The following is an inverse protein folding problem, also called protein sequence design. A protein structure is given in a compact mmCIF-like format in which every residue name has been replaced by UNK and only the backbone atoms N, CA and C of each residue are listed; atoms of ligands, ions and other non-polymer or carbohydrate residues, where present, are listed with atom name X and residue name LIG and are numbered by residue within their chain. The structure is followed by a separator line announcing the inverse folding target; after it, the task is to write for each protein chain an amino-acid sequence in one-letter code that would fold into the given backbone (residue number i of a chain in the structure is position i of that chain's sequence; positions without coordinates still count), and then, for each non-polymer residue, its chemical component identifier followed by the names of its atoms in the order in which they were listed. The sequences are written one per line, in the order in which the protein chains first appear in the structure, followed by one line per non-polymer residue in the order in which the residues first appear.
data_IF_256616587622
#
_entry.id   IF_256616587622
#
_cell.length_a   1.000
_cell.length_b   1.000
_cell.length_c   1.000
_cell.angle_alpha   90.00
_cell.angle_beta   90.00
_cell.angle_gamma   90.00
#
_symmetry.space_group_name_H-M   'P 1'
#
loop_
_entity.id
_entity.type
_entity.pdbx_description
1 polymer ?
#
# COMPACT_ATOMS: atom_id res chain seq x y z
N UNK A 1 11.65 15.69 3.30
CA UNK A 1 12.09 15.42 4.67
C UNK A 1 10.41 15.89 5.24
N UNK A 2 9.98 16.41 4.60
CA UNK A 2 8.02 16.63 5.07
C UNK A 2 7.30 15.44 5.45
N UNK A 3 7.41 14.73 4.20
CA UNK A 3 6.46 13.99 4.63
C UNK A 3 6.89 12.41 5.60
N UNK A 4 8.30 12.94 6.19
CA UNK A 4 8.59 12.60 7.21
C UNK A 4 8.14 12.96 8.57
N UNK A 5 8.63 14.46 8.28
CA UNK A 5 8.07 15.09 9.62
C UNK A 5 6.45 15.56 9.76
N UNK A 6 5.69 15.06 8.79
CA UNK A 6 4.07 14.90 9.09
C UNK A 6 3.24 13.86 9.25
N UNK A 7 4.37 12.53 9.69
CA UNK A 7 4.37 11.49 9.88
C UNK A 7 2.86 11.28 10.94
N UNK A 8 1.72 11.37 11.14
CA UNK A 8 0.95 11.41 12.15
C UNK A 8 1.19 11.00 13.77
N UNK A 9 2.03 9.82 13.27
CA UNK A 9 2.35 8.25 14.03
C UNK A 9 3.47 8.91 14.39
N UNK A 10 4.53 9.31 14.31
CA UNK A 10 5.99 9.61 14.68
C UNK A 10 5.92 9.38 16.14
N UNK A 11 5.42 10.03 16.82
CA UNK A 11 5.13 10.05 18.50
C UNK A 11 5.44 8.82 19.23
N UNK A 12 5.90 8.73 20.38
CA UNK A 12 6.07 7.47 21.65
C UNK A 12 4.41 7.35 21.26
N UNK A 13 4.24 5.80 21.57
CA UNK A 13 3.06 5.19 21.43
C UNK A 13 1.97 5.63 20.46
N UNK A 14 2.91 6.03 19.58
CA UNK A 14 2.21 6.22 17.63
C UNK A 14 2.35 4.66 17.17
N UNK A 15 2.95 3.40 17.65
CA UNK A 15 3.18 1.94 17.07
C UNK A 15 2.17 0.91 17.82
N UNK A 16 1.55 0.19 16.59
CA UNK A 16 0.69 -0.47 16.20
C UNK A 16 1.01 -2.09 15.53
N UNK A 17 1.20 -2.86 16.23
CA UNK A 17 1.79 -4.13 15.35
C UNK A 17 0.94 -4.29 14.18
N UNK A 18 -0.60 -4.46 14.77
CA UNK A 18 -1.78 -5.00 13.48
C UNK A 18 -2.95 -4.40 14.07
N UNK A 19 -3.39 -3.69 13.12
CA UNK A 19 -3.72 -3.66 11.57
C UNK A 19 -2.33 -2.42 11.26
N UNK A 20 -1.93 -1.29 12.11
CA UNK A 20 -1.17 -0.29 11.72
C UNK A 20 -1.63 0.75 12.84
N UNK A 21 -1.23 2.01 12.97
CA UNK A 21 0.44 2.64 12.32
C UNK A 21 1.56 1.09 12.78
N UNK A 22 2.06 0.79 12.14
CA UNK A 22 3.65 0.38 11.91
C UNK A 22 4.77 0.22 11.14
N UNK A 23 5.54 0.25 10.93
CA UNK A 23 6.98 0.69 9.96
C UNK A 23 6.36 0.27 8.59
N UNK A 24 5.45 -0.08 8.11
CA UNK A 24 4.93 -0.26 7.20
C UNK A 24 3.89 0.67 6.69
N UNK A 25 3.81 0.84 7.35
CA UNK A 25 2.41 2.33 7.31
C UNK A 25 2.86 3.54 7.32
N UNK A 26 4.61 3.48 8.01
CA UNK A 26 4.91 4.68 7.86
C UNK A 26 6.00 4.47 6.35
N UNK A 27 6.51 3.43 5.94
CA UNK A 27 7.64 3.58 4.92
C UNK A 27 6.03 4.02 3.52
N UNK A 28 4.61 3.19 3.41
CA UNK A 28 3.64 3.67 2.64
C UNK A 28 3.20 4.62 2.87
N UNK A 29 3.47 5.63 3.61
CA UNK A 29 3.22 7.24 3.99
C UNK A 29 4.40 8.22 3.27
N UNK A 30 5.41 7.49 3.95
CA UNK A 30 6.33 7.89 3.13
C UNK A 30 6.38 8.18 1.47
N UNK A 31 6.51 6.89 0.72
CA UNK A 31 6.24 6.62 -0.72
C UNK A 31 4.93 7.79 -1.14
N UNK A 32 4.01 7.56 -0.37
CA UNK A 32 2.52 8.64 -1.47
C UNK A 32 2.75 10.03 -1.46
N UNK A 33 3.89 10.58 -0.23
CA UNK A 33 3.54 11.61 0.41
C UNK A 33 5.17 12.77 -0.16
N UNK A 34 5.72 11.93 -1.30
CA UNK A 34 7.02 12.12 -2.08
C UNK A 34 6.60 12.18 -3.29
N UNK A 35 6.59 13.42 -3.99
CA UNK A 35 6.84 13.39 -5.54
C UNK A 35 7.35 12.63 -6.02
N UNK A 36 7.04 11.99 -7.65
CA UNK A 36 7.24 11.41 -8.39
C UNK A 36 8.07 10.24 -8.15
N UNK A 37 7.40 9.35 -6.76
CA UNK A 37 7.82 7.74 -6.65
C UNK A 37 6.87 7.21 -7.18
N UNK A 38 6.65 6.39 -7.60
CA UNK A 38 5.83 5.28 -8.07
C UNK A 38 6.31 3.90 -7.78
N UNK A 39 6.90 4.31 -6.49
CA UNK A 39 6.85 2.81 -6.13
C UNK A 39 6.18 2.24 -5.06
N UNK A 40 5.90 0.98 -5.06
CA UNK A 40 4.87 0.31 -3.58
C UNK A 40 5.58 -0.55 -3.25
N UNK A 41 5.57 -0.71 -1.61
CA UNK A 41 5.67 -2.16 -0.65
C UNK A 41 5.23 -3.07 -1.00
N UNK A 42 5.90 -3.98 -0.92
CA UNK A 42 5.30 -5.48 -1.39
C UNK A 42 3.87 -5.78 -0.33
N UNK A 43 3.07 -6.45 -1.34
CA UNK A 43 1.80 -7.09 -0.87
C UNK A 43 2.00 -7.77 0.32
N UNK A 44 3.17 -8.68 1.01
CA UNK A 44 3.30 -8.72 1.82
C UNK A 44 3.66 -7.95 3.16
N UNK A 45 3.36 -6.73 2.87
CA UNK A 45 3.86 -6.00 3.88
C UNK A 45 2.48 -5.39 5.06
N UNK A 46 2.54 -6.20 5.95
CA UNK A 46 1.60 -6.10 6.67
C UNK A 46 1.47 -4.44 7.25
N UNK A 47 0.63 -3.80 7.10
CA UNK A 47 -0.29 -2.59 7.68
C UNK A 47 0.85 -1.22 6.24
N UNK A 48 0.83 -1.71 5.39
CA UNK A 48 1.17 -1.12 3.86
C UNK A 48 -0.23 -0.28 3.82
N UNK A 49 -1.24 -1.07 3.59
CA UNK A 49 -2.71 -0.41 3.54
C UNK A 49 -3.90 0.47 5.02
N UNK A 50 -3.23 0.52 5.97
CA UNK A 50 -3.12 1.24 7.02
C UNK A 50 -3.23 2.81 6.61
N UNK A 51 -5.14 4.12 6.87
CA UNK A 51 -5.13 5.02 6.19
C UNK A 51 -3.90 5.92 6.90
N UNK A 52 -2.69 6.34 6.81
CA UNK A 52 -2.43 7.23 7.77
C UNK A 52 -2.68 8.54 7.55
N UNK A 53 -3.32 9.27 6.31
CA UNK A 53 -3.45 10.17 6.08
C UNK A 53 -4.91 10.41 6.74
N UNK A 54 -5.77 9.30 7.57
CA UNK A 54 -6.65 9.31 7.92
C UNK A 54 -8.11 9.01 7.25
N UNK A 55 -8.06 8.90 5.91
CA UNK A 55 -8.94 8.82 4.90
C UNK A 55 -8.82 7.24 4.55
N UNK A 56 -10.57 6.76 4.21
CA UNK A 56 -10.71 5.47 3.92
C UNK A 56 -10.70 5.35 2.42
N UNK A 57 -10.73 6.44 1.85
CA UNK A 57 -10.31 6.80 0.46
C UNK A 57 -9.33 7.22 -0.33
N UNK A 58 -8.31 6.83 -1.19
CA UNK A 58 -7.45 8.12 -1.55
C UNK A 58 -6.55 7.82 -3.00
N UNK A 59 -6.36 8.59 -3.51
CA UNK A 59 -6.71 8.80 -5.09
C UNK A 59 -4.21 8.57 -4.72
N UNK A 60 -3.53 8.03 -5.79
CA UNK A 60 -2.22 7.94 -5.19
C UNK A 60 -1.91 8.53 -6.97
N UNK A 61 -1.86 9.82 -6.93
CA UNK A 61 -1.51 10.22 -8.58
C UNK A 61 0.16 9.98 -9.43
N UNK A 62 1.31 9.32 -8.61
CA UNK A 62 2.14 8.95 -9.20
C UNK A 62 2.34 7.75 -9.71
N UNK A 63 1.67 6.84 -8.43
CA UNK A 63 1.02 5.61 -9.31
C UNK A 63 -0.09 5.29 -9.97
N UNK A 64 -1.45 5.91 -10.01
CA UNK A 64 -2.33 6.04 -10.84
C UNK A 64 -3.50 4.96 -10.17
N UNK A 65 -2.98 4.80 -8.56
CA UNK A 65 -4.13 3.96 -8.37
C UNK A 65 -5.14 4.53 -7.22
N UNK A 66 -6.25 3.88 -7.49
CA UNK A 66 -7.53 4.08 -6.50
C UNK A 66 -7.23 3.39 -4.74
N UNK A 67 -7.29 3.90 -3.73
CA UNK A 67 -7.08 2.45 -2.81
C UNK A 67 -8.39 3.05 -1.58
N UNK A 68 -9.31 1.92 -1.21
CA UNK A 68 -10.14 1.72 -0.41
C UNK A 68 -9.41 1.07 1.01
N UNK A 69 -8.96 1.54 2.09
CA UNK A 69 -9.24 0.85 2.89
C UNK A 69 -10.14 1.12 4.52
N UNK A 70 -10.60 -0.23 5.06
CA UNK A 70 -11.49 -0.04 6.01
C UNK A 70 -10.21 -0.41 7.36
N UNK A 71 -9.52 0.77 7.70
CA UNK A 71 -8.55 0.56 8.90
C UNK A 71 -7.08 0.13 8.56
N UNK A 72 -6.94 -0.74 7.68
CA UNK A 72 -5.93 -2.01 7.26
C UNK A 72 -6.60 -3.08 7.67
N UNK A 73 -8.03 -2.84 8.27
CA UNK A 73 -8.39 -4.58 8.25
C UNK A 73 -8.92 -5.58 7.08
N UNK A 74 -9.64 -4.72 5.79
CA UNK A 74 -9.76 -4.92 4.88
C UNK A 74 -9.60 -3.63 3.40
N UNK A 75 -9.78 -3.91 2.59
CA UNK A 75 -9.63 -2.88 1.27
C UNK A 75 -9.18 -3.49 0.32
N UNK A 76 -9.69 -2.11 -0.74
CA UNK A 76 -9.51 -2.46 -2.36
C UNK A 76 -8.44 -1.13 -3.09
N UNK A 77 -7.74 -2.08 -3.98
CA UNK A 77 -6.62 -1.10 -4.44
C UNK A 77 -6.72 -1.66 -6.23
N UNK A 78 -7.30 -0.53 -7.13
CA UNK A 78 -7.11 -0.79 -7.91
C UNK A 78 -6.63 0.54 -9.05
N UNK A 79 -5.91 0.29 -10.14
CA UNK A 79 -5.15 0.77 -10.86
C UNK A 79 -4.26 0.49 -11.61
N UNK A 80 -3.54 1.43 -12.91
CA UNK A 80 -2.44 0.91 -13.76
C UNK A 80 -1.46 0.69 -12.81
N UNK A 81 -0.61 0.77 -12.04
CA UNK A 81 0.21 0.33 -11.28
C UNK A 81 0.22 -1.11 -10.38
N UNK A 82 -0.94 -0.63 -9.69
CA UNK A 82 -1.56 -2.23 -8.49
C UNK A 82 -2.12 -3.21 -9.47
N UNK A 83 -3.22 -3.03 -10.66
CA UNK A 83 -3.90 -3.91 -10.94
C UNK A 83 -5.08 -4.26 -9.88
N UNK A 84 -6.08 -4.86 -10.03
CA UNK A 84 -6.83 -5.00 -8.92
C UNK A 84 -6.21 -5.75 -7.67
N UNK A 85 -6.39 -5.46 -6.06
CA UNK A 85 -5.73 -6.18 -5.12
C UNK A 85 -6.98 -6.01 -4.25
N UNK A 86 -7.09 -6.66 -3.13
CA UNK A 86 -8.15 -6.72 -2.21
C UNK A 86 -7.27 -7.34 -0.66
N UNK A 87 -7.44 -6.30 -0.26
CA UNK A 87 -6.84 -7.06 1.40
C UNK A 87 -7.82 -7.03 2.49
N UNK A 88 -7.19 -8.46 3.04
CA UNK A 88 -8.30 -8.91 4.33
C UNK A 88 -6.77 -9.32 5.01
N UNK A 89 -7.55 -8.34 6.42
CA UNK A 89 -6.41 -8.66 7.56
C UNK A 89 -4.70 -8.71 7.06
N UNK A 90 -4.35 -8.03 6.83
CA UNK A 90 -3.12 -7.93 5.92
C UNK A 90 -2.50 -9.16 5.41
N UNK A 91 -3.77 -9.64 4.39
CA UNK A 91 -3.39 -10.77 3.40
C UNK A 91 -3.62 -10.04 2.46
N UNK A 92 -3.11 -9.87 1.21
CA UNK A 92 -3.40 -9.31 -0.27
C UNK A 92 -3.44 -10.18 -1.16
N UNK A 93 -4.72 -10.67 -2.17
CA UNK A 93 -4.76 -11.66 -3.44
C UNK A 93 -4.74 -10.06 -4.46
N UNK A 94 -4.32 -10.51 -5.33
CA UNK A 94 -4.39 -9.62 -6.17
C UNK A 94 -4.57 -10.24 -7.75
N UNK A 95 -4.68 -9.64 -9.11
CA UNK A 95 -4.40 -9.66 -10.22
C UNK A 95 -4.23 -8.33 -11.05
N UNK A 96 -2.89 -8.46 -11.90
CA UNK A 96 -2.16 -7.19 -13.12
C UNK A 96 -2.28 -8.38 -14.62
N UNK A 97 -3.75 -7.87 -15.06
CA UNK A 97 -3.99 -8.11 -16.55
C UNK A 97 -2.48 -7.72 -17.30
N UNK A 98 -2.05 -6.75 -16.95
CA UNK A 98 -1.27 -5.85 -17.98
C UNK A 98 0.28 -6.29 -17.87
N UNK A 99 0.55 -6.81 -16.46
CA UNK A 99 1.79 -7.88 -15.94
C UNK A 99 1.88 -9.14 -16.24
N UNK A 100 0.51 -9.86 -16.91
CA UNK A 100 0.37 -11.12 -16.68
C UNK A 100 0.63 -12.13 -14.62
N UNK A 101 0.23 -10.93 -13.82
CA UNK A 101 0.56 -10.95 -12.80
C UNK A 101 -0.56 -11.69 -11.74
N UNK A 102 -0.32 -12.35 -11.05
CA UNK A 102 -1.36 -13.01 -9.68
C UNK A 102 -0.56 -12.97 -8.28
N UNK A 103 -0.95 -11.60 -7.77
CA UNK A 103 -0.62 -11.62 -6.32
C UNK A 103 -0.82 -13.21 -5.41
N UNK A 104 -0.50 -13.84 -4.62
CA UNK A 104 -0.89 -14.83 -4.21
C UNK A 104 -0.85 -14.72 -2.59
N UNK A 105 -1.62 -14.08 -1.78
CA UNK A 105 -2.10 -13.99 0.32
C UNK A 105 -1.01 -14.96 0.45
N UNK A 106 0.07 -13.84 1.43
CA UNK A 106 1.40 -14.67 2.05
C UNK A 106 2.04 -15.08 1.33
N UNK A 107 2.41 -15.49 0.23
CA UNK A 107 3.52 -15.39 -0.93
C UNK A 107 4.43 -14.33 -2.13
N UNK A 108 3.09 -13.66 -2.08
CA UNK A 108 3.47 -12.30 -2.92
C UNK A 108 2.93 -12.15 -4.50
N UNK A 109 3.86 -11.36 -5.19
CA UNK A 109 3.63 -11.39 -6.50
C UNK A 109 4.06 -12.42 -7.18
N UNK A 110 3.78 -12.81 -8.20
CA UNK A 110 4.11 -14.02 -10.04
C UNK A 110 4.09 -13.20 -10.86
N UNK A 111 4.69 -12.69 -11.71
CA UNK A 111 4.57 -12.05 -12.98
C UNK A 111 5.13 -12.67 -13.80
N UNK A 112 4.42 -12.69 -14.97
CA UNK A 112 5.14 -13.45 -15.89
C UNK A 112 6.08 -12.41 -16.93
N UNK A 113 5.56 -10.98 -17.07
CA UNK A 113 6.04 -9.94 -18.08
C UNK A 113 6.61 -9.05 -16.90
N UNK A 114 7.99 -8.65 -17.22
CA UNK A 114 8.61 -7.39 -16.71
C UNK A 114 7.87 -6.31 -16.82
N UNK A 115 8.22 -5.32 -16.02
CA UNK A 115 8.04 -3.88 -16.34
C UNK A 115 9.85 -3.31 -16.61
N UNK A 116 9.39 -2.56 -17.62
CA UNK A 116 10.63 -1.31 -17.81
C UNK A 116 10.48 -0.29 -16.91
N UNK A 117 11.62 0.04 -16.15
CA UNK A 117 12.04 0.40 -15.05
C UNK A 117 12.22 1.63 -15.32
#
# INVERSE_FOLDING_TARGET
RSAIADYPYGGRGGYRIFPGPNSNTFVAHVLRHVPGIAASLSPMAVGRDYPSDGSLAAFDSDRRDVRLSLFGYAGITAGLSSGLEVNLLGLVAGIDPLRLAVTIPAFGTFSLLARDI
#
